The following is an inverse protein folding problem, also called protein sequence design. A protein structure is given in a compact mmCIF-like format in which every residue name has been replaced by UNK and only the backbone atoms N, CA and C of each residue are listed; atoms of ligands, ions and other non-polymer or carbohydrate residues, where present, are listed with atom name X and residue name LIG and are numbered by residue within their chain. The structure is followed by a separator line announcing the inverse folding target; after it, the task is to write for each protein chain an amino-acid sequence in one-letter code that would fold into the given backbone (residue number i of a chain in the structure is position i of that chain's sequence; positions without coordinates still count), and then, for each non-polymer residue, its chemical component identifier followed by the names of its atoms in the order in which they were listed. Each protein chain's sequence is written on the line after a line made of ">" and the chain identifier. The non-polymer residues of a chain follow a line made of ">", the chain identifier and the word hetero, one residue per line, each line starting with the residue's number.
data_IF_569932227152
#
_entry.id   IF_569932227152
#
_cell.length_a   1.000
_cell.length_b   1.000
_cell.length_c   1.000
_cell.angle_alpha   90.00
_cell.angle_beta   90.00
_cell.angle_gamma   90.00
#
_symmetry.space_group_name_H-M   'P 1'
#
loop_
_entity.id
_entity.type
_entity.pdbx_description
1 polymer ?
#
# COMPACT_ATOMS: atom_id res chain seq x y z
N UNK A 1 -8.58 26.92 -21.07
CA UNK A 1 -9.88 27.74 -21.11
C UNK A 1 -10.55 27.45 -20.10
N UNK A 2 -11.61 28.27 -19.53
CA UNK A 2 -12.78 27.98 -18.90
C UNK A 2 -14.27 27.00 -19.42
N UNK A 3 -14.39 26.25 -19.52
CA UNK A 3 -15.21 25.69 -19.56
C UNK A 3 -17.05 26.47 -19.80
N UNK A 4 -17.41 26.75 -20.75
CA UNK A 4 -19.27 27.57 -20.57
C UNK A 4 -20.10 27.13 -19.78
N UNK A 5 -19.86 26.19 -18.78
CA UNK A 5 -20.92 25.13 -17.91
C UNK A 5 -19.63 25.14 -16.58
N UNK A 6 -18.39 25.61 -16.63
CA UNK A 6 -17.93 25.53 -15.44
C UNK A 6 -18.52 26.46 -14.20
N UNK A 7 -19.80 26.51 -13.88
CA UNK A 7 -20.66 27.23 -12.86
C UNK A 7 -19.63 27.51 -11.15
N UNK A 8 -19.40 26.47 -11.14
CA UNK A 8 -18.51 26.39 -9.68
C UNK A 8 -17.85 27.66 -9.53
N UNK A 9 -18.61 28.02 -8.01
CA UNK A 9 -17.77 29.21 -7.64
C UNK A 9 -16.18 28.73 -6.79
N UNK A 10 -15.28 29.76 -7.48
CA UNK A 10 -13.11 29.77 -6.92
C UNK A 10 -13.30 29.53 -5.29
N UNK A 11 -14.48 30.01 -4.12
CA UNK A 11 -14.36 30.24 -3.36
C UNK A 11 -15.13 28.81 -2.88
N UNK A 12 -15.93 28.04 -3.35
CA UNK A 12 -16.08 26.92 -2.73
C UNK A 12 -14.94 25.52 -3.22
N UNK A 13 -14.45 25.94 -4.10
CA UNK A 13 -13.22 25.06 -4.53
C UNK A 13 -12.15 25.26 -3.85
N UNK A 14 -11.92 26.16 -3.50
CA UNK A 14 -10.68 26.68 -1.91
C UNK A 14 -11.13 26.20 -0.94
N UNK A 15 -12.69 26.82 -0.38
CA UNK A 15 -13.03 25.91 0.78
C UNK A 15 -13.01 24.52 0.93
N UNK A 16 -13.06 23.68 -0.35
CA UNK A 16 -13.15 22.27 -0.08
C UNK A 16 -12.18 21.85 -0.56
N UNK A 17 -10.70 22.48 -1.06
CA UNK A 17 -8.93 22.21 -0.56
C UNK A 17 -8.85 22.68 1.30
N UNK A 18 -9.48 23.56 1.77
CA UNK A 18 -8.93 23.66 2.92
C UNK A 18 -9.78 22.60 4.05
N UNK A 19 -10.54 22.14 3.71
CA UNK A 19 -11.54 21.00 4.48
C UNK A 19 -12.69 21.87 5.22
N UNK A 20 -13.26 23.30 4.82
CA UNK A 20 -14.21 24.14 5.43
C UNK A 20 -15.82 23.88 4.88
N UNK A 21 -15.75 22.71 3.68
CA UNK A 21 -17.20 22.46 3.35
C UNK A 21 -17.70 21.54 3.85
N UNK A 22 -18.49 20.87 4.29
CA UNK A 22 -19.66 19.99 4.20
C UNK A 22 -19.24 18.54 3.51
N UNK A 23 -19.51 17.08 4.37
CA UNK A 23 -19.21 16.31 3.36
C UNK A 23 -20.42 16.21 2.41
N UNK A 24 -20.96 16.73 2.06
CA UNK A 24 -22.07 16.55 0.26
C UNK A 24 -21.64 17.58 -0.24
N UNK A 25 -21.24 19.14 0.15
CA UNK A 25 -20.29 19.64 -1.07
C UNK A 25 -19.06 19.50 -1.51
N UNK A 26 -18.19 18.38 -0.91
CA UNK A 26 -17.24 18.11 -0.77
C UNK A 26 -17.17 17.04 -1.67
N UNK A 27 -18.31 16.46 -1.36
CA UNK A 27 -18.80 15.41 -2.88
C UNK A 27 -18.94 16.24 -4.00
N UNK A 28 -19.86 16.60 -4.15
CA UNK A 28 -20.02 17.72 -5.38
C UNK A 28 -18.92 18.37 -6.02
N UNK A 29 -18.03 18.91 -5.17
CA UNK A 29 -16.86 19.93 -5.87
C UNK A 29 -16.25 18.69 -6.39
N UNK A 30 -16.14 17.57 -5.84
CA UNK A 30 -15.14 16.45 -6.03
C UNK A 30 -15.35 16.01 -7.31
N UNK A 31 -16.83 16.06 -7.37
CA UNK A 31 -17.12 15.00 -9.10
C UNK A 31 -17.19 16.08 -9.63
N UNK A 32 -17.19 17.59 -10.07
CA UNK A 32 -17.04 18.57 -10.96
C UNK A 32 -15.87 18.63 -11.18
N UNK A 33 -14.79 18.42 -10.19
CA UNK A 33 -13.05 18.95 -10.16
C UNK A 33 -12.79 16.97 -11.26
N UNK A 34 -13.83 15.94 -11.84
CA UNK A 34 -13.23 14.64 -12.00
C UNK A 34 -13.46 15.90 -13.20
N UNK A 35 -14.62 16.13 -13.83
CA UNK A 35 -15.33 16.30 -15.48
C UNK A 35 -14.29 17.99 -16.29
N UNK A 36 -14.21 18.65 -15.30
CA UNK A 36 -13.99 19.56 -15.57
C UNK A 36 -12.48 20.25 -14.89
N UNK A 37 -11.87 20.68 -16.26
CA UNK A 37 -10.20 20.71 -16.03
C UNK A 37 -9.90 22.51 -15.93
N UNK A 38 -10.80 22.97 -16.26
CA UNK A 38 -10.60 24.57 -15.33
C UNK A 38 -10.79 24.44 -14.10
N UNK A 39 -12.22 24.05 -13.56
CA UNK A 39 -12.39 23.95 -12.34
C UNK A 39 -11.49 22.92 -11.71
N UNK A 40 -11.01 22.11 -12.21
CA UNK A 40 -9.77 21.16 -11.49
C UNK A 40 -8.24 21.51 -11.75
N UNK A 41 -7.62 22.44 -12.20
CA UNK A 41 -6.86 23.40 -12.44
C UNK A 41 -6.88 24.26 -11.35
N UNK A 42 -7.33 24.82 -10.83
CA UNK A 42 -8.10 25.88 -9.71
C UNK A 42 -7.59 24.88 -8.08
N UNK A 43 -7.96 23.75 -8.39
CA UNK A 43 -8.20 22.68 -6.99
C UNK A 43 -6.59 22.36 -7.01
N UNK A 44 -5.72 22.33 -8.20
CA UNK A 44 -4.51 21.56 -7.75
C UNK A 44 -3.57 22.83 -7.50
N UNK A 45 -3.94 24.66 -7.80
CA UNK A 45 -3.61 25.64 -7.65
C UNK A 45 -3.89 25.92 -6.57
N UNK A 46 -4.92 26.42 -5.56
CA UNK A 46 -5.03 25.63 -4.05
C UNK A 46 -4.26 24.95 -3.07
N UNK A 47 -4.30 23.94 -3.87
CA UNK A 47 -3.93 22.86 -2.63
C UNK A 47 -2.35 22.83 -2.43
N UNK A 48 -1.34 23.25 -4.11
CA UNK A 48 -0.48 23.88 -4.19
C UNK A 48 0.09 24.76 -2.88
N UNK A 49 -0.57 26.00 -3.08
CA UNK A 49 -0.32 26.55 -2.34
C UNK A 49 -0.59 26.20 -0.72
N UNK A 50 -1.71 25.75 -0.13
CA UNK A 50 -2.18 25.50 0.74
C UNK A 50 -0.57 24.39 1.21
N UNK A 51 -0.25 23.64 0.58
CA UNK A 51 0.87 23.08 0.96
C UNK A 51 2.04 23.37 1.25
N UNK A 52 2.60 24.94 0.77
CA UNK A 52 3.85 25.79 0.44
C UNK A 52 3.28 26.56 2.20
N UNK A 53 2.17 26.94 2.34
CA UNK A 53 2.03 27.77 3.55
C UNK A 53 1.97 26.85 4.44
N UNK A 54 1.40 25.43 4.72
CA UNK A 54 1.76 24.68 5.75
C UNK A 54 3.36 24.21 5.88
N UNK A 55 4.26 23.78 4.87
CA UNK A 55 5.94 23.67 4.87
C UNK A 55 6.55 25.03 5.25
N UNK A 56 5.94 26.57 5.41
CA UNK A 56 6.87 27.91 5.84
C UNK A 56 6.03 28.12 6.84
N UNK A 57 4.81 27.59 8.14
CA UNK A 57 4.78 27.67 8.86
C UNK A 57 5.47 26.72 9.64
N UNK A 58 6.74 27.78 10.80
CA UNK A 58 7.25 27.40 11.26
C UNK A 58 6.57 26.94 12.66
N UNK A 59 6.78 26.46 12.80
CA UNK A 59 5.25 25.29 13.96
C UNK A 59 6.47 25.34 14.76
N UNK A 60 6.20 26.66 16.19
CA UNK A 60 7.40 26.40 17.48
C UNK A 60 7.16 25.30 18.22
N UNK A 61 5.57 24.45 18.03
CA UNK A 61 5.18 23.29 18.68
C UNK A 61 6.36 22.06 17.43
N UNK A 62 6.67 22.05 16.76
CA UNK A 62 7.36 21.80 15.86
C UNK A 62 8.61 21.15 16.15
N UNK A 63 9.04 22.00 16.79
CA UNK A 63 10.38 21.98 17.76
C UNK A 63 10.61 21.13 19.31
N UNK A 64 8.82 20.96 19.38
CA UNK A 64 9.04 20.18 20.60
C UNK A 64 8.47 19.09 20.10
N UNK A 65 8.00 18.43 19.20
CA UNK A 65 6.97 17.43 18.57
C UNK A 65 8.14 15.78 18.86
N UNK A 66 7.79 15.34 20.17
CA UNK A 66 9.16 14.23 20.55
C UNK A 66 9.17 13.18 18.72
N UNK A 67 10.65 12.79 18.69
CA UNK A 67 10.58 11.60 17.69
C UNK A 67 9.94 10.57 17.87
N UNK A 68 9.64 10.40 18.94
CA UNK A 68 8.64 8.92 19.11
C UNK A 68 7.17 8.70 18.10
N UNK A 69 6.59 9.98 17.90
CA UNK A 69 5.57 9.99 16.78
C UNK A 69 5.84 9.79 15.30
N UNK A 70 6.76 10.33 15.01
CA UNK A 70 7.05 9.62 13.65
C UNK A 70 7.86 8.77 13.38
N UNK A 71 8.59 7.73 14.41
CA UNK A 71 8.62 6.58 14.96
C UNK A 71 7.81 5.64 14.90
N UNK A 72 6.93 5.87 15.90
CA UNK A 72 5.13 5.36 15.70
C UNK A 72 4.71 4.99 14.36
N UNK A 73 4.67 6.10 13.45
CA UNK A 73 4.16 6.18 11.82
C UNK A 73 5.00 5.17 11.22
N UNK A 74 5.86 5.62 11.13
CA UNK A 74 6.98 4.75 10.40
C UNK A 74 7.11 3.52 10.56
N UNK A 75 7.09 3.06 11.97
CA UNK A 75 7.14 1.50 12.32
C UNK A 75 5.61 0.75 11.58
N UNK A 76 4.54 1.51 12.11
CA UNK A 76 3.28 1.00 11.70
C UNK A 76 3.32 0.80 10.10
N UNK A 77 3.43 1.53 9.19
CA UNK A 77 3.66 1.63 8.07
C UNK A 77 4.41 0.46 7.58
N UNK A 78 5.40 0.46 7.97
CA UNK A 78 6.33 -0.49 7.63
C UNK A 78 6.03 -1.76 7.84
N UNK A 79 5.34 -2.19 9.18
CA UNK A 79 4.50 -3.26 9.48
C UNK A 79 4.14 -3.55 8.32
N UNK A 80 2.55 -2.64 8.14
CA UNK A 80 1.16 -3.00 7.61
C UNK A 80 2.04 -3.29 6.08
N UNK A 81 2.98 -2.94 5.16
CA UNK A 81 3.02 -2.91 3.57
C UNK A 81 4.05 -4.71 3.97
N UNK A 82 4.65 -5.16 4.78
CA UNK A 82 5.73 -6.20 4.21
C UNK A 82 4.66 -7.32 4.64
N UNK A 83 3.60 -6.97 6.00
CA UNK A 83 3.02 -8.80 6.33
C UNK A 83 1.60 -9.17 4.79
N UNK A 84 0.80 -7.94 4.40
CA UNK A 84 0.02 -8.41 3.98
C UNK A 84 0.39 -9.24 2.53
N UNK A 85 1.22 -8.89 1.57
CA UNK A 85 1.93 -9.51 0.44
C UNK A 85 2.37 -10.68 1.04
N UNK A 86 3.33 -10.50 2.11
CA UNK A 86 4.13 -12.25 2.42
C UNK A 86 2.74 -13.05 2.57
N UNK A 87 1.65 -12.94 3.84
CA UNK A 87 0.52 -13.74 4.43
C UNK A 87 -0.13 -14.35 3.31
N UNK A 88 -0.44 -13.39 2.04
CA UNK A 88 -1.21 -13.80 0.45
C UNK A 88 -0.56 -14.61 -0.20
N UNK A 89 0.61 -14.61 -0.44
CA UNK A 89 2.12 -15.30 -1.31
C UNK A 89 2.51 -16.64 -0.80
N UNK A 90 2.73 -16.48 0.85
CA UNK A 90 2.80 -17.46 1.66
C UNK A 90 1.45 -18.98 2.01
N UNK A 91 0.09 -18.16 1.76
CA UNK A 91 -0.92 -19.19 1.74
C UNK A 91 -1.07 -19.64 0.42
N UNK A 92 -0.44 -18.89 -0.65
CA UNK A 92 -1.28 -19.89 -2.12
C UNK A 92 0.25 -20.82 -2.55
N UNK A 93 1.62 -19.94 -2.35
CA UNK A 93 2.53 -20.44 -3.03
C UNK A 93 2.67 -22.05 -2.31
N UNK A 94 2.32 -22.52 -1.15
CA UNK A 94 2.58 -23.69 -0.73
C UNK A 94 1.07 -24.72 -2.06
N UNK A 95 0.18 -24.26 -1.95
CA UNK A 95 -0.72 -25.09 -2.59
C UNK A 95 -0.33 -24.81 -4.40
N UNK A 96 0.20 -24.21 -4.66
CA UNK A 96 0.56 -23.78 -6.08
C UNK A 96 2.21 -25.61 -6.02
N UNK A 97 2.80 -25.37 -5.22
CA UNK A 97 4.30 -26.15 -5.02
C UNK A 97 3.69 -27.44 -5.21
N UNK A 98 2.77 -27.68 -4.49
CA UNK A 98 2.18 -29.04 -3.92
C UNK A 98 1.20 -29.72 -5.10
N UNK A 99 0.82 -29.09 -5.88
CA UNK A 99 -0.27 -28.92 -7.11
C UNK A 99 1.09 -29.63 -8.18
N UNK A 100 2.14 -28.56 -8.50
CA UNK A 100 3.37 -28.43 -9.13
C UNK A 100 4.35 -30.03 -8.83
N UNK A 101 4.82 -30.26 -7.31
CA UNK A 101 5.22 -31.64 -7.42
C UNK A 101 3.93 -32.89 -7.35
N UNK A 102 2.66 -32.87 -7.64
CA UNK A 102 1.70 -33.44 -7.39
C UNK A 102 1.14 -34.01 -8.65
N UNK A 103 1.82 -33.06 -10.00
CA UNK A 103 1.92 -33.14 -11.39
C UNK A 103 2.85 -33.65 -11.47
N UNK A 104 3.82 -33.35 -11.39
CA UNK A 104 5.17 -33.88 -11.61
C UNK A 104 5.44 -35.49 -11.35
N UNK A 105 5.41 -35.79 -9.77
CA UNK A 105 5.11 -37.22 -9.32
C UNK A 105 4.33 -37.74 -10.25
N UNK A 106 3.05 -37.26 -10.72
CA UNK A 106 1.88 -38.20 -11.46
C UNK A 106 2.43 -38.41 -12.92
N UNK A 107 3.39 -38.01 -13.84
CA UNK A 107 4.38 -38.12 -14.60
C UNK A 107 5.87 -38.85 -14.92
N UNK A 108 6.19 -39.13 -13.38
CA UNK A 108 7.24 -39.75 -13.27
C UNK A 108 7.97 -40.70 -14.53
N UNK A 109 7.15 -41.54 -14.71
CA UNK A 109 7.47 -42.34 -15.91
C UNK A 109 7.94 -41.62 -17.27
N UNK A 110 7.94 -40.62 -17.25
CA UNK A 110 8.24 -39.77 -18.65
C UNK A 110 9.41 -38.97 -18.31
N UNK A 111 10.12 -38.86 -17.20
CA UNK A 111 11.31 -37.94 -16.85
C UNK A 111 12.34 -38.31 -16.26
N UNK A 112 13.43 -37.68 -16.40
CA UNK A 112 14.87 -37.90 -16.30
C UNK A 112 14.71 -37.82 -14.39
N UNK A 113 15.35 -38.81 -13.89
CA UNK A 113 15.99 -39.37 -12.53
C UNK A 113 16.60 -37.84 -11.92
N UNK A 114 17.51 -37.34 -12.37
CA UNK A 114 18.21 -36.17 -12.49
C UNK A 114 17.34 -34.70 -12.35
N UNK A 115 16.08 -35.02 -13.04
CA UNK A 115 15.24 -33.46 -12.76
C UNK A 115 13.58 -34.34 -11.46
N UNK A 116 13.80 -35.13 -11.60
CA UNK A 116 13.16 -35.73 -9.87
C UNK A 116 13.75 -35.63 -8.57
N UNK A 117 15.45 -35.77 -8.85
CA UNK A 117 16.34 -35.42 -7.76
C UNK A 117 16.73 -33.98 -7.41
N UNK A 118 16.76 -32.70 -8.57
CA UNK A 118 16.40 -31.02 -8.29
C UNK A 118 15.29 -31.18 -7.73
N UNK A 119 14.26 -31.65 -8.24
CA UNK A 119 12.83 -31.31 -7.66
C UNK A 119 12.52 -31.32 -6.06
N UNK A 120 12.97 -32.74 -5.83
CA UNK A 120 13.54 -32.55 -4.32
C UNK A 120 14.16 -32.34 -3.47
N UNK A 121 15.27 -31.75 -4.17
CA UNK A 121 16.48 -31.15 -3.67
C UNK A 121 15.72 -29.71 -3.26
N UNK A 122 14.70 -29.20 -4.50
CA UNK A 122 14.33 -27.22 -4.35
C UNK A 122 13.36 -27.62 -3.26
N UNK A 123 12.40 -28.71 -3.21
CA UNK A 123 11.22 -29.18 -2.41
C UNK A 123 11.79 -29.24 -0.94
N UNK A 124 12.50 -29.90 -0.43
CA UNK A 124 13.42 -30.28 0.42
C UNK A 124 13.63 -28.68 1.38
N UNK A 125 14.70 -27.93 0.62
CA UNK A 125 15.05 -26.45 0.84
C UNK A 125 14.09 -25.86 1.08
N UNK A 126 12.81 -25.50 0.25
CA UNK A 126 11.78 -24.85 0.71
C UNK A 126 11.03 -25.21 2.11
N UNK A 127 10.93 -26.54 1.98
CA UNK A 127 10.46 -27.28 3.57
C UNK A 127 11.51 -27.08 4.60
N UNK A 128 12.60 -27.04 4.83
CA UNK A 128 13.93 -26.51 5.57
C UNK A 128 13.61 -25.16 5.99
N UNK A 129 13.78 -24.40 4.76
CA UNK A 129 13.24 -22.82 4.81
C UNK A 129 12.27 -22.05 5.46
N UNK A 130 11.33 -23.08 5.52
CA UNK A 130 10.33 -22.80 6.21
C UNK A 130 10.16 -23.40 7.63
N UNK A 131 10.56 -24.37 7.66
CA UNK A 131 10.43 -25.18 9.22
C UNK A 131 11.47 -24.40 9.88
N UNK A 132 12.46 -24.03 9.84
CA UNK A 132 13.56 -22.60 10.21
C UNK A 132 12.49 -21.47 10.87
N UNK A 133 11.88 -20.60 9.85
CA UNK A 133 11.07 -19.28 9.67
C UNK A 133 9.74 -19.88 10.86
N UNK A 134 9.21 -20.81 11.10
CA UNK A 134 7.91 -21.38 12.10
C UNK A 134 8.64 -21.41 13.51
N UNK A 135 9.74 -21.78 14.12
CA UNK A 135 10.20 -21.59 14.92
C UNK A 135 10.59 -19.91 15.41
N UNK A 136 10.81 -19.49 14.74
CA UNK A 136 11.32 -18.13 14.77
C UNK A 136 10.32 -17.00 14.85
N UNK A 137 9.28 -17.13 14.64
CA UNK A 137 7.73 -16.88 14.86
C UNK A 137 7.04 -17.14 15.93
N UNK A 138 7.41 -18.27 17.30
CA UNK A 138 7.45 -18.82 17.70
C UNK A 138 7.87 -18.48 18.88
N UNK A 139 9.05 -18.11 18.83
CA UNK A 139 9.86 -17.25 19.98
C UNK A 139 9.81 -15.66 20.11
N UNK A 140 8.87 -15.16 19.17
CA UNK A 140 8.03 -13.88 19.22
C UNK A 140 7.10 -13.35 19.89
N UNK A 141 5.95 -14.96 20.56
CA UNK A 141 4.80 -14.71 20.80
C UNK A 141 4.66 -14.82 22.51
N UNK A 142 5.99 -14.96 23.41
CA UNK A 142 5.95 -15.63 24.41
C UNK A 142 6.76 -14.46 25.30
N UNK A 143 7.07 -13.07 24.74
CA UNK A 143 7.39 -12.07 25.28
C UNK A 143 6.70 -10.77 25.13
#
# INVERSE_FOLDING_TARGET
>A
MKSPECRFDERLISACVDSETTPEETRIVKEHVRECDSCRAAFFAYASTRSTLLSTSISPAAALAPATLGLKIRRKIAASKQSVVFDIFERHFYKLSLSAGMLLYLSADNFSPEITMLFLLYFGFHLYVYSDKFDYRRHILDV
#
